data_IF_059645370603
#
_entry.id   IF_059645370603
#
_cell.length_a   1.000
_cell.length_b   1.000
_cell.length_c   1.000
_cell.angle_alpha   90.00
_cell.angle_beta   90.00
_cell.angle_gamma   90.00
#
_symmetry.space_group_name_H-M   'P 1'
#
loop_
_entity.id
_entity.type
_entity.pdbx_description
1 polymer ?
#
# COMPACT_ATOMS: atom_id res chain seq x y z
N UNK A 1 -5.54 -13.92 -10.15
CA UNK A 1 -4.42 -14.11 -9.05
C UNK A 1 -4.94 -11.65 -9.13
N UNK A 2 -5.07 -11.37 -7.97
CA UNK A 2 -5.53 -10.08 -7.77
C UNK A 2 -3.94 -9.53 -7.02
N UNK A 3 -3.85 -8.28 -7.63
CA UNK A 3 -2.47 -7.91 -6.86
C UNK A 3 -2.70 -7.25 -5.59
N UNK A 4 -2.27 -7.08 -4.43
CA UNK A 4 -2.88 -6.53 -2.89
C UNK A 4 -2.23 -5.49 -2.88
N UNK A 5 -2.26 -4.24 -2.76
CA UNK A 5 -1.51 -3.32 -2.20
C UNK A 5 -1.63 -3.07 -0.60
N UNK A 6 -0.89 -2.85 0.01
CA UNK A 6 -0.37 -3.18 1.46
C UNK A 6 0.33 -1.69 1.58
N UNK A 7 -0.11 -1.07 2.54
CA UNK A 7 0.83 0.23 3.39
C UNK A 7 1.21 0.46 4.81
N UNK A 8 2.00 0.59 5.46
CA UNK A 8 2.15 0.77 6.74
C UNK A 8 3.10 2.18 7.07
N UNK A 9 2.58 2.97 8.05
CA UNK A 9 3.44 4.38 7.94
C UNK A 9 5.23 3.84 8.23
N UNK A 10 5.19 2.84 8.74
CA UNK A 10 7.09 2.88 9.17
C UNK A 10 7.70 1.93 7.98
N UNK A 11 6.72 1.38 7.09
CA UNK A 11 7.44 0.48 6.05
C UNK A 11 7.13 1.64 4.38
N UNK A 12 6.20 2.16 4.53
CA UNK A 12 5.62 3.01 3.32
C UNK A 12 4.72 1.18 2.31
N UNK A 13 4.68 1.89 1.26
CA UNK A 13 3.90 0.65 0.19
C UNK A 13 4.68 -0.04 -0.03
N UNK A 14 3.97 -1.18 -0.06
CA UNK A 14 4.07 -2.23 -1.55
C UNK A 14 3.12 -3.27 -1.61
N UNK A 15 3.65 -3.79 -2.73
CA UNK A 15 2.26 -4.69 -3.22
C UNK A 15 2.56 -6.10 -3.52
N UNK A 16 1.64 -7.01 -3.18
CA UNK A 16 1.54 -8.33 -3.52
C UNK A 16 0.89 -9.17 -4.60
N UNK A 17 1.94 -9.70 -5.15
CA UNK A 17 1.53 -10.33 -6.59
C UNK A 17 -0.06 -11.07 -6.25
N UNK A 18 -0.09 -11.59 -5.54
CA UNK A 18 -1.66 -12.44 -5.12
C UNK A 18 -1.82 -12.14 -3.84
N UNK A 19 -3.01 -12.36 -2.99
CA UNK A 19 -3.64 -12.12 -1.91
C UNK A 19 -2.93 -13.06 -1.11
N UNK A 20 -2.41 -12.80 -0.10
CA UNK A 20 -1.71 -12.97 0.69
C UNK A 20 -2.88 -14.14 2.04
N UNK A 21 -1.91 -15.50 2.26
CA UNK A 21 -3.17 -15.91 3.70
C UNK A 21 -2.88 -15.50 4.33
N UNK A 22 -3.82 -15.52 5.67
CA UNK A 22 -3.84 -15.39 6.67
C UNK A 22 -2.56 -15.46 8.13
N UNK A 23 -1.75 -16.25 7.57
CA UNK A 23 -1.25 -16.78 8.52
C UNK A 23 0.03 -15.64 7.74
N UNK A 24 0.40 -15.12 6.39
CA UNK A 24 1.33 -14.26 6.14
C UNK A 24 0.95 -12.97 6.72
N UNK A 25 -0.84 -12.51 6.57
CA UNK A 25 -1.11 -11.40 6.99
C UNK A 25 -0.74 -10.87 8.61
N UNK A 26 -0.72 -12.37 9.29
CA UNK A 26 -0.78 -12.29 10.91
C UNK A 26 0.79 -11.49 11.41
N UNK A 27 1.76 -11.82 10.30
CA UNK A 27 2.91 -11.42 10.46
C UNK A 27 3.26 -10.51 9.58
N UNK A 28 2.29 -9.61 9.56
CA UNK A 28 2.47 -8.13 9.21
C UNK A 28 2.49 -7.53 10.42
N UNK A 29 3.59 -6.02 10.72
CA UNK A 29 3.54 -5.33 11.70
C UNK A 29 2.28 -4.42 11.68
N UNK A 30 1.40 -4.57 13.36
CA UNK A 30 0.66 -3.61 13.57
C UNK A 30 0.50 -2.29 13.15
N UNK A 31 -0.85 -2.03 12.25
CA UNK A 31 -0.88 -0.57 11.16
C UNK A 31 -1.22 -0.92 9.82
N UNK A 32 -0.24 -2.34 9.52
CA UNK A 32 -0.64 -2.29 8.20
C UNK A 32 -1.97 -2.76 7.65
N UNK A 33 -2.18 -1.88 6.55
CA UNK A 33 -3.77 -1.51 5.96
C UNK A 33 -3.60 -2.31 4.62
N UNK A 34 -4.48 -2.62 4.65
CA UNK A 34 -5.26 -3.06 2.84
C UNK A 34 -5.16 -1.98 1.91
N UNK A 35 -4.93 -1.56 1.03
CA UNK A 35 -5.10 -0.46 0.24
C UNK A 35 -5.17 -0.61 -1.00
N UNK A 36 -6.19 0.32 -2.08
CA UNK A 36 -5.97 -0.25 -3.19
C UNK A 36 -4.33 0.14 -3.89
N UNK A 37 -4.56 -0.26 -5.90
CA UNK A 37 -3.24 -0.09 -6.08
C UNK A 37 -2.69 0.92 -6.31
N UNK A 38 -1.49 1.67 -6.19
CA UNK A 38 -0.54 2.68 -6.51
C UNK A 38 -0.86 3.27 -8.00
N UNK A 39 -1.66 4.15 -8.39
CA UNK A 39 -1.83 4.73 -9.59
C UNK A 39 -0.35 5.13 -10.68
N UNK A 40 0.49 5.24 -9.90
CA UNK A 40 1.78 5.50 -10.66
C UNK A 40 2.44 6.08 -9.74
N UNK A 41 3.64 6.39 -10.45
CA UNK A 41 5.10 7.33 -9.84
C UNK A 41 4.24 8.82 -8.94
N UNK A 42 4.91 8.81 -8.07
CA UNK A 42 4.52 10.35 -7.50
C UNK A 42 3.28 10.10 -6.83
N UNK A 43 2.64 9.29 -6.48
CA UNK A 43 1.68 9.54 -5.82
C UNK A 43 1.87 8.74 -3.71
N UNK A 44 1.73 9.25 -3.06
CA UNK A 44 1.55 9.21 -1.44
C UNK A 44 0.68 8.64 -0.99
N UNK A 45 0.61 8.00 0.05
CA UNK A 45 -0.77 7.12 0.81
C UNK A 45 -1.14 8.07 1.95
N UNK A 46 -2.23 9.53 1.80
CA UNK A 46 -2.32 9.71 2.91
C UNK A 46 -4.12 9.93 3.28
N UNK A 47 -4.09 9.82 4.23
CA UNK A 47 -5.30 9.60 5.00
C UNK A 47 -6.48 8.74 4.14
N UNK A 48 -5.88 7.85 3.65
CA UNK A 48 -6.82 6.60 3.03
C UNK A 48 -6.83 6.64 1.39
N UNK A 49 -6.17 7.94 0.83
CA UNK A 49 -6.17 8.14 -0.63
C UNK A 49 -5.07 8.59 -1.33
N UNK A 50 -4.59 7.87 -2.29
CA UNK A 50 -3.60 8.12 -3.30
C UNK A 50 -3.30 9.64 -3.20
N UNK A 51 -2.60 10.39 -2.81
CA UNK A 51 -2.57 11.70 -3.02
C UNK A 51 -1.23 11.91 -4.33
N UNK A 52 -1.71 12.72 -5.65
CA UNK A 52 -0.28 12.66 -6.18
C UNK A 52 0.77 13.72 -5.31
N UNK A 53 1.81 13.53 -5.18
CA UNK A 53 3.23 14.53 -4.96
C UNK A 53 2.83 14.96 -6.20
N UNK A 54 2.33 16.03 -6.20
CA UNK A 54 2.43 17.66 -7.61
C UNK A 54 3.60 17.85 -7.68
N UNK A 55 5.21 17.28 -8.39
CA UNK A 55 6.15 18.19 -8.27
C UNK A 55 6.15 19.00 -8.82
N UNK A 56 6.07 20.03 -8.25
CA UNK A 56 6.16 22.03 -8.77
C UNK A 56 6.20 21.80 -9.81
N UNK A 57 5.38 22.40 -10.76
CA UNK A 57 5.13 22.76 -12.25
C UNK A 57 6.74 23.43 -12.73
#
# INVERSE_FOLDING_TARGET
MEEVGFFHPDRGYWQAISEPSQNVLDGYPDGTIRVPLKPGAGYEWIGGKWVADEAPE
#
